data_IF_163558730770
#
_entry.id   IF_163558730770
#
_cell.length_a   1.000
_cell.length_b   1.000
_cell.length_c   1.000
_cell.angle_alpha   90.00
_cell.angle_beta   90.00
_cell.angle_gamma   90.00
#
_symmetry.space_group_name_H-M   'P 1'
#
loop_
_entity.id
_entity.type
_entity.pdbx_description
1 polymer ?
#
# COMPACT_ATOMS: atom_id res chain seq x y z
N UNK A 1 2.76 4.81 -17.32
CA UNK A 1 2.52 4.05 -15.54
C UNK A 1 1.55 4.34 -15.52
N UNK A 2 0.69 3.17 -14.82
CA UNK A 2 -0.24 3.07 -14.44
C UNK A 2 -0.53 2.59 -12.92
N UNK A 3 -1.10 3.34 -12.16
CA UNK A 3 -1.40 2.89 -10.79
C UNK A 3 -1.84 1.84 -10.41
N UNK A 4 -2.48 1.43 -9.48
CA UNK A 4 -3.16 -0.17 -9.16
C UNK A 4 -3.48 0.43 -7.47
N UNK A 5 -4.63 -0.73 -7.07
CA UNK A 5 -4.63 -0.71 -5.98
C UNK A 5 -4.82 -2.14 -5.76
N UNK A 6 -3.76 -3.01 -4.87
CA UNK A 6 -3.77 -4.08 -4.35
C UNK A 6 -3.47 -4.60 -3.03
N UNK A 7 -4.00 -5.45 -2.92
CA UNK A 7 -3.09 -6.68 -1.73
C UNK A 7 -2.07 -7.19 -1.79
N UNK A 8 -1.00 -6.44 -0.90
CA UNK A 8 0.70 -6.64 -1.03
C UNK A 8 0.63 -7.67 0.19
N UNK A 9 2.09 -8.51 -0.05
CA UNK A 9 2.32 -9.68 1.23
C UNK A 9 3.82 -9.36 0.88
N UNK A 10 4.43 -9.24 1.88
CA UNK A 10 5.87 -8.93 2.10
C UNK A 10 6.32 -10.50 1.68
N UNK A 11 7.36 -10.48 0.37
CA UNK A 11 8.21 -12.07 0.56
C UNK A 11 9.03 -12.73 1.59
N UNK A 12 8.14 -13.92 1.93
CA UNK A 12 8.41 -14.58 2.94
C UNK A 12 8.99 -16.08 2.16
N UNK A 13 10.11 -16.48 2.35
CA UNK A 13 10.49 -17.96 1.84
C UNK A 13 10.24 -19.15 2.26
N UNK A 14 9.29 -19.52 3.65
CA UNK A 14 8.64 -20.66 3.46
C UNK A 14 7.23 -20.66 3.30
N UNK A 15 7.01 -19.35 2.63
CA UNK A 15 5.21 -19.21 2.42
C UNK A 15 5.14 -19.33 0.41
N UNK A 16 6.48 -18.48 0.16
CA UNK A 16 6.34 -18.17 -1.23
C UNK A 16 7.40 -19.08 -1.70
N UNK A 17 8.06 -20.19 -1.05
CA UNK A 17 9.25 -21.29 -1.62
C UNK A 17 10.36 -20.54 -1.42
N UNK A 18 11.48 -21.73 -1.10
CA UNK A 18 12.96 -21.14 -1.06
C UNK A 18 13.66 -21.45 -2.38
N UNK A 19 13.82 -20.17 -2.57
CA UNK A 19 14.85 -20.17 -3.94
C UNK A 19 16.12 -20.24 -3.95
N UNK A 20 17.11 -20.45 -4.44
CA UNK A 20 18.25 -20.17 -4.91
C UNK A 20 18.73 -19.35 -3.92
N UNK A 21 19.96 -19.16 -3.01
CA UNK A 21 20.01 -17.86 -2.13
C UNK A 21 20.73 -16.60 -3.27
N UNK A 22 21.12 -16.29 -4.31
CA UNK A 22 20.95 -16.28 -5.74
C UNK A 22 20.12 -15.12 -5.98
N UNK A 23 18.66 -16.25 -5.93
CA UNK A 23 17.78 -15.84 -6.86
C UNK A 23 16.41 -14.83 -5.29
N UNK A 24 16.78 -15.72 -4.24
CA UNK A 24 16.06 -14.75 -3.07
C UNK A 24 16.83 -13.54 -2.62
N UNK A 25 17.88 -12.94 -3.30
CA UNK A 25 18.33 -11.92 -2.88
C UNK A 25 17.29 -11.03 -3.42
N UNK A 26 16.99 -11.23 -4.58
CA UNK A 26 16.28 -10.56 -5.98
C UNK A 26 14.84 -9.81 -5.08
N UNK A 27 14.04 -10.48 -4.15
CA UNK A 27 12.92 -10.65 -3.75
C UNK A 27 12.88 -10.18 -2.30
N UNK A 28 14.06 -10.29 -1.84
CA UNK A 28 13.96 -10.32 -0.13
C UNK A 28 13.89 -8.38 -0.19
N UNK A 29 12.70 -8.14 1.31
CA UNK A 29 12.55 -7.16 1.21
C UNK A 29 11.41 -6.06 0.58
N UNK A 30 10.96 -7.14 -0.79
CA UNK A 30 9.93 -6.71 -1.88
C UNK A 30 8.92 -7.26 -1.49
N UNK A 31 7.63 -6.14 -1.95
CA UNK A 31 6.50 -6.88 -1.69
C UNK A 31 5.50 -7.78 -3.23
N UNK A 32 5.72 -8.87 -2.79
CA UNK A 32 4.13 -9.78 -4.01
C UNK A 32 2.87 -9.16 -3.69
N UNK A 33 2.50 -8.99 -5.17
CA UNK A 33 0.85 -8.61 -5.54
C UNK A 33 0.04 -10.07 -5.10
N UNK A 34 -0.89 -9.91 -4.12
CA UNK A 34 -1.63 -11.03 -4.06
C UNK A 34 -2.63 -11.07 -5.05
N UNK A 35 -3.83 -9.79 -4.79
CA UNK A 35 -5.03 -9.46 -5.70
C UNK A 35 -4.41 -8.25 -6.17
N UNK A 36 -4.54 -7.39 -7.69
CA UNK A 36 -4.99 -6.14 -7.70
C UNK A 36 -5.87 -5.58 -8.54
N UNK A 37 -6.36 -4.17 -8.47
CA UNK A 37 -7.29 -3.80 -9.14
C UNK A 37 -7.07 -2.63 -9.83
N UNK A 38 -7.45 -2.20 -10.96
CA UNK A 38 -7.02 -0.99 -11.66
C UNK A 38 -7.84 -0.09 -11.65
N UNK A 39 -7.22 1.34 -11.11
CA UNK A 39 -7.51 1.93 -10.34
C UNK A 39 -8.78 2.92 -10.92
N UNK A 40 -9.05 2.40 -11.96
CA UNK A 40 -10.35 2.91 -12.66
C UNK A 40 -11.33 2.05 -12.83
N UNK A 41 -11.11 0.64 -12.75
CA UNK A 41 -12.37 0.10 -11.56
C UNK A 41 -12.70 0.04 -10.61
N UNK A 42 -12.06 0.26 -9.45
CA UNK A 42 -12.00 1.01 -8.02
C UNK A 42 -12.65 2.30 -8.24
N UNK A 43 -12.31 3.34 -8.71
CA UNK A 43 -13.08 4.39 -9.11
C UNK A 43 -14.81 4.24 -9.70
N UNK A 44 -15.01 3.35 -10.30
CA UNK A 44 -16.45 2.87 -10.47
C UNK A 44 -16.88 2.27 -9.91
N UNK A 45 -16.23 1.41 -9.10
CA UNK A 45 -17.01 0.14 -8.37
C UNK A 45 -16.59 0.33 -6.57
N UNK A 46 -16.25 1.35 -6.25
CA UNK A 46 -15.76 1.27 -4.83
C UNK A 46 -15.89 0.65 -3.86
N UNK A 47 -17.35 0.62 -3.35
CA UNK A 47 -18.11 -0.20 -2.53
C UNK A 47 -17.84 -1.60 -2.56
N UNK A 48 -18.17 -1.81 -4.18
CA UNK A 48 -17.53 -3.53 -4.57
C UNK A 48 -16.29 -4.27 -4.18
N UNK A 49 -15.62 -3.13 -4.87
CA UNK A 49 -14.38 -3.32 -4.64
C UNK A 49 -13.15 -3.56 -3.44
N UNK A 50 -13.72 -2.50 -1.79
CA UNK A 50 -13.87 -2.61 -1.08
C UNK A 50 -14.17 -3.55 -0.41
N UNK A 51 -15.05 -3.82 -0.78
CA UNK A 51 -16.06 -5.72 0.10
C UNK A 51 -15.41 -6.68 -0.13
N UNK A 52 -15.08 -6.56 -1.56
CA UNK A 52 -14.17 -7.66 -2.15
C UNK A 52 -12.79 -8.00 -1.86
N UNK A 53 -11.92 -6.62 -1.78
CA UNK A 53 -10.57 -6.99 -1.01
C UNK A 53 -10.65 -7.14 0.73
N UNK A 54 -11.37 -6.50 0.98
CA UNK A 54 -11.61 -7.00 2.60
C UNK A 54 -11.71 -8.62 2.81
N UNK A 55 -12.55 -8.97 1.90
CA UNK A 55 -13.14 -10.30 2.17
C UNK A 55 -11.74 -11.47 1.51
N UNK A 56 -10.97 -10.97 0.45
CA UNK A 56 -9.79 -11.37 0.35
C UNK A 56 -8.79 -11.50 1.63
N UNK A 57 -8.93 -10.42 2.09
CA UNK A 57 -7.54 -10.71 2.87
C UNK A 57 -7.96 -11.26 4.35
N UNK A 58 -9.51 -11.61 4.44
CA UNK A 58 -10.09 -11.93 5.85
C UNK A 58 -9.30 -13.72 5.24
N UNK A 59 -9.77 -14.30 4.43
CA UNK A 59 -9.85 -15.36 3.80
C UNK A 59 -8.47 -15.55 3.94
N UNK A 60 -7.64 -14.82 3.70
CA UNK A 60 -5.80 -15.18 3.67
C UNK A 60 -5.22 -15.05 4.90
N UNK A 61 -6.06 -14.25 5.83
CA UNK A 61 -5.76 -14.46 7.01
C UNK A 61 -5.49 -15.82 8.26
N UNK A 62 -6.82 -15.93 7.57
CA UNK A 62 -7.52 -17.70 7.69
C UNK A 62 -6.47 -18.45 7.35
N UNK A 63 -6.14 -18.17 6.29
CA UNK A 63 -4.93 -18.82 5.69
C UNK A 63 -3.72 -18.86 6.66
N UNK A 64 -3.52 -18.00 6.64
CA UNK A 64 -2.13 -17.51 7.42
C UNK A 64 -2.15 -18.28 8.99
N UNK A 65 -3.00 -17.82 9.38
CA UNK A 65 -3.21 -18.91 10.92
C UNK A 65 -2.86 -19.92 10.84
N UNK A 66 -3.49 -20.85 9.76
CA UNK A 66 -3.41 -22.10 9.50
C UNK A 66 -1.71 -22.24 9.32
N UNK A 67 -1.61 -21.95 8.58
CA UNK A 67 0.57 -22.16 8.18
C UNK A 67 1.37 -21.80 9.30
N UNK A 68 1.00 -20.56 9.86
CA UNK A 68 1.79 -20.48 11.33
C UNK A 68 1.13 -21.33 12.31
N UNK A 69 -0.28 -21.88 12.49
CA UNK A 69 0.02 -22.93 13.34
C UNK A 69 0.91 -24.77 12.90
N UNK A 70 0.65 -25.09 11.60
CA UNK A 70 1.42 -26.23 11.28
C UNK A 70 3.02 -25.93 10.83
N UNK A 71 3.62 -24.84 10.84
CA UNK A 71 4.65 -24.54 10.34
C UNK A 71 5.49 -23.79 11.36
N UNK A 72 6.29 -24.31 12.62
CA UNK A 72 6.75 -23.54 13.58
C UNK A 72 8.20 -22.36 13.12
N UNK A 73 7.41 -21.34 12.84
CA UNK A 73 8.12 -20.90 12.53
C UNK A 73 9.16 -19.51 12.88
N UNK A 74 10.27 -20.04 13.00
CA UNK A 74 11.32 -19.83 14.00
C UNK A 74 12.26 -19.10 12.70
N UNK A 75 12.16 -18.78 11.74
CA UNK A 75 13.10 -18.65 10.77
C UNK A 75 13.37 -16.76 10.58
N UNK A 76 14.79 -16.95 11.32
CA UNK A 76 15.77 -15.55 10.96
C UNK A 76 15.77 -15.37 9.48
N UNK A 77 15.23 -14.43 9.50
CA UNK A 77 15.54 -13.26 7.90
C UNK A 77 16.89 -13.02 7.59
N UNK A 78 17.92 -12.73 6.94
CA UNK A 78 19.17 -12.52 6.70
C UNK A 78 19.00 -11.13 6.50
N UNK A 79 18.45 -10.08 6.22
CA UNK A 79 18.56 -8.79 6.16
C UNK A 79 17.20 -8.27 7.23
N UNK A 80 16.41 -9.11 7.52
CA UNK A 80 15.12 -8.09 8.30
C UNK A 80 15.42 -8.67 9.48
N UNK A 81 15.77 -7.45 11.01
CA UNK A 81 16.55 -7.47 12.08
C UNK A 81 15.37 -8.03 13.04
N UNK A 82 13.73 -7.63 12.84
CA UNK A 82 12.65 -8.30 13.19
C UNK A 82 11.65 -8.98 12.09
N UNK A 83 11.75 -9.67 11.60
CA UNK A 83 11.53 -10.56 10.42
C UNK A 83 10.53 -11.43 11.23
N UNK A 84 10.67 -12.34 12.60
CA UNK A 84 9.04 -12.51 12.92
C UNK A 84 8.09 -11.53 13.28
N UNK A 85 8.48 -10.37 14.14
CA UNK A 85 7.35 -9.85 14.83
C UNK A 85 7.10 -9.04 13.56
N UNK A 86 7.37 -9.07 12.36
CA UNK A 86 6.67 -8.79 10.79
C UNK A 86 5.78 -10.06 10.58
N UNK A 87 6.42 -11.23 10.58
CA UNK A 87 5.09 -11.88 10.15
C UNK A 87 4.32 -12.18 11.18
N UNK A 88 4.55 -12.43 12.11
CA UNK A 88 3.49 -12.35 13.63
C UNK A 88 2.51 -11.10 13.31
N UNK A 89 2.85 -9.91 12.57
CA UNK A 89 2.41 -8.72 12.69
C UNK A 89 1.25 -9.08 11.96
N UNK A 90 -0.53 -8.95 11.51
CA UNK A 90 -1.06 -8.59 10.51
C UNK A 90 -1.07 -7.43 9.76
N UNK A 91 -0.31 -6.75 10.06
CA UNK A 91 -0.04 -5.63 9.22
C UNK A 91 0.87 -5.62 8.04
N UNK A 92 1.81 -6.54 7.84
CA UNK A 92 2.17 -6.88 6.61
C UNK A 92 1.44 -7.54 5.44
N UNK A 93 0.47 -7.53 5.55
CA UNK A 93 -0.69 -7.29 4.69
C UNK A 93 -1.14 -5.73 4.40
N UNK A 94 -0.92 -5.34 3.46
CA UNK A 94 -1.86 -3.98 3.08
C UNK A 94 -2.45 -3.94 1.41
N UNK A 95 -3.60 -3.06 2.08
CA UNK A 95 -4.02 -2.89 0.99
C UNK A 95 -3.58 -1.40 0.67
N UNK A 96 -2.68 -1.34 -0.20
CA UNK A 96 -1.35 -0.43 -1.02
C UNK A 96 -1.88 0.18 -2.39
N UNK A 97 -1.82 1.58 -2.97
CA UNK A 97 -1.81 2.01 -4.06
C UNK A 97 -0.53 1.76 -4.37
N UNK A 98 0.12 0.94 -5.84
CA UNK A 98 0.98 0.41 -6.05
C UNK A 98 1.31 0.88 -7.70
N UNK A 99 2.71 0.73 -7.53
CA UNK A 99 3.63 0.67 -9.37
C UNK A 99 3.06 -0.41 -9.47
N UNK A 100 3.01 -1.53 -10.48
CA UNK A 100 3.13 -2.52 -10.87
C UNK A 100 4.87 -2.79 -11.20
N UNK A 101 4.74 -3.98 -10.78
CA UNK A 101 6.03 -4.13 -10.90
C UNK A 101 6.69 -6.42 -11.34
N UNK A 102 7.68 -6.26 -12.27
CA UNK A 102 7.67 -7.72 -12.47
C UNK A 102 9.61 -8.23 -12.17
N UNK A 103 9.70 -9.01 -11.58
CA UNK A 103 11.18 -9.33 -10.84
C UNK A 103 11.09 -10.80 -11.39
N UNK A 104 12.00 -11.07 -12.42
CA UNK A 104 12.36 -12.33 -12.56
C UNK A 104 13.66 -12.32 -12.23
N UNK A 105 13.15 -14.04 -11.81
CA UNK A 105 14.56 -14.70 -10.85
C UNK A 105 15.35 -15.52 -11.46
N UNK A 106 15.03 -16.17 -12.12
CA UNK A 106 15.49 -17.26 -13.01
C UNK A 106 15.61 -16.92 -14.99
N UNK A 107 16.25 -17.62 -15.69
CA UNK A 107 16.17 -17.07 -17.35
C UNK A 107 14.87 -17.69 -17.85
N UNK A 108 14.02 -18.01 -17.14
CA UNK A 108 12.64 -18.88 -17.62
C UNK A 108 11.31 -17.52 -18.23
N UNK A 109 10.72 -17.64 -18.53
CA UNK A 109 9.34 -16.98 -18.51
C UNK A 109 8.67 -17.15 -16.94
N UNK A 110 8.72 -18.21 -17.08
CA UNK A 110 8.09 -18.99 -15.63
C UNK A 110 8.35 -18.52 -13.93
N UNK A 111 9.56 -18.06 -14.04
CA UNK A 111 10.37 -17.51 -12.90
C UNK A 111 9.80 -16.11 -12.59
N UNK A 112 8.91 -15.73 -13.22
CA UNK A 112 8.37 -14.15 -12.91
C UNK A 112 7.71 -14.18 -11.78
N UNK A 113 7.74 -13.47 -10.69
CA UNK A 113 7.10 -12.90 -9.39
C UNK A 113 6.29 -11.14 -9.80
N UNK A 114 5.19 -11.29 -9.76
CA UNK A 114 4.79 -10.03 -9.51
C UNK A 114 4.85 -9.45 -8.16
N UNK A 115 5.80 -8.25 -8.38
CA UNK A 115 6.45 -6.88 -7.59
C UNK A 115 5.53 -5.98 -6.72
N UNK A 116 5.50 -4.86 -6.65
CA UNK A 116 5.28 -3.45 -6.25
C UNK A 116 6.16 -2.88 -5.36
N UNK A 117 6.21 -1.48 -6.23
CA UNK A 117 6.23 -0.40 -5.64
C UNK A 117 5.33 0.12 -4.50
N UNK A 118 5.24 0.56 -3.62
CA UNK A 118 4.33 1.09 -2.69
C UNK A 118 4.27 2.76 -2.93
N UNK A 119 3.34 2.92 -2.87
CA UNK A 119 3.19 4.40 -3.65
C UNK A 119 2.27 5.40 -2.52
N UNK A 120 1.74 4.37 -1.86
CA UNK A 120 0.46 5.54 -0.76
C UNK A 120 1.03 6.09 0.16
N UNK A 121 2.33 6.00 0.47
CA UNK A 121 3.02 6.60 2.01
C UNK A 121 3.21 8.09 0.68
N UNK A 122 3.70 8.29 -0.16
CA UNK A 122 4.18 9.40 -1.59
C UNK A 122 2.66 10.14 -1.73
N UNK A 123 1.96 9.57 -1.93
CA UNK A 123 0.50 10.04 -1.84
C UNK A 123 -0.53 10.41 -0.75
N UNK A 124 -0.41 10.31 0.26
CA UNK A 124 -0.05 10.76 1.67
C UNK A 124 0.23 11.92 1.58
N UNK A 125 1.69 12.14 1.52
CA UNK A 125 2.29 13.34 1.70
C UNK A 125 1.78 14.38 0.65
N UNK A 126 1.33 13.88 -0.48
CA UNK A 126 1.07 14.94 -1.70
C UNK A 126 -0.26 15.15 -0.93
N UNK A 127 -1.66 14.22 -1.03
CA UNK A 127 -2.54 14.47 0.28
C UNK A 127 -2.77 15.68 1.14
N UNK A 128 -1.37 15.61 2.04
CA UNK A 128 -1.04 16.33 3.47
C UNK A 128 -1.15 18.12 2.89
N UNK A 129 0.13 18.07 1.74
CA UNK A 129 0.50 19.23 1.58
C UNK A 129 -0.59 20.14 0.55
N UNK A 130 -1.29 19.44 -0.20
CA UNK A 130 -2.55 19.71 -0.70
C UNK A 130 -3.65 20.15 0.24
N UNK A 131 -4.03 19.56 1.33
CA UNK A 131 -4.62 19.61 2.14
C UNK A 131 -4.46 21.27 2.73
N UNK A 132 -2.88 20.94 3.29
CA UNK A 132 -2.44 22.39 4.34
C UNK A 132 -2.38 23.95 2.89
N UNK A 133 -2.20 23.41 1.72
CA UNK A 133 -2.32 24.14 0.74
C UNK A 133 -3.83 25.16 0.77
N UNK A 134 -4.50 23.92 0.97
CA UNK A 134 -5.95 24.71 0.32
C UNK A 134 -6.48 25.45 1.61
N UNK A 135 -6.57 24.99 2.61
CA UNK A 135 -6.51 25.94 4.23
C UNK A 135 -6.17 27.43 4.27
N UNK A 136 -4.73 26.87 3.83
CA UNK A 136 -3.94 28.87 3.97
C UNK A 136 -4.55 29.20 2.45
N UNK A 137 -5.00 28.89 1.24
CA UNK A 137 -5.86 29.55 0.74
C UNK A 137 -7.22 29.95 0.85
N UNK A 138 -7.41 29.00 1.63
CA UNK A 138 -9.23 29.69 1.94
C UNK A 138 -9.30 30.38 3.12
N UNK A 139 -8.36 30.61 3.73
CA UNK A 139 -7.66 31.06 4.97
C UNK A 139 -7.55 32.89 4.48
N UNK A 140 -6.23 33.02 3.06
CA UNK A 140 -6.50 34.24 2.24
C UNK A 140 -7.82 34.74 1.79
N UNK A 141 -8.38 33.44 1.00
CA UNK A 141 -9.72 34.25 0.23
C UNK A 141 -10.82 34.55 1.51
N UNK A 142 -11.00 34.30 2.88
CA UNK A 142 -11.12 34.38 3.55
C UNK A 142 -10.94 36.07 4.25
N UNK A 143 -10.04 36.23 3.95
CA UNK A 143 -9.40 37.41 4.86
C UNK A 143 -9.59 38.55 3.49
N UNK A 144 -9.56 38.41 2.27
CA UNK A 144 -9.76 39.56 1.18
C UNK A 144 -11.25 39.41 1.10
N UNK A 145 -12.08 38.57 1.13
CA UNK A 145 -13.56 38.75 1.39
C UNK A 145 -13.72 39.58 2.54
N UNK A 146 -13.49 39.47 3.71
CA UNK A 146 -13.64 40.47 4.93
C UNK A 146 -13.45 41.79 4.60
N UNK A 147 -11.87 41.90 3.85
CA UNK A 147 -11.42 42.87 3.63
C UNK A 147 -12.92 44.12 2.74
N UNK A 148 -12.64 42.98 1.86
CA UNK A 148 -13.57 43.92 0.51
C UNK A 148 -15.15 43.82 0.95
N UNK A 149 -15.54 43.42 2.89
CA UNK A 149 -16.72 43.21 3.37
C UNK A 149 -16.53 44.73 4.19
N UNK A 150 -15.28 45.25 4.61
CA UNK A 150 -14.69 46.26 5.26
C UNK A 150 -14.92 47.26 4.87
N UNK A 151 -14.23 47.37 3.13
CA UNK A 151 -14.39 48.25 2.39
C UNK A 151 -16.18 48.83 2.17
N UNK A 152 -16.59 48.23 1.79
CA UNK A 152 -18.20 48.26 1.59
C UNK A 152 -18.82 48.75 2.48
N UNK A 153 -18.79 48.41 3.93
CA UNK A 153 -19.78 48.45 5.38
C UNK A 153 -18.60 49.67 6.39
N UNK A 154 -17.55 50.04 6.04
CA UNK A 154 -16.73 49.80 7.11
C UNK A 154 -16.98 49.06 8.60
N UNK A 155 -17.33 48.26 8.30
CA UNK A 155 -17.09 46.96 9.54
C UNK A 155 -16.66 45.32 9.09
N UNK A 156 -15.99 45.45 10.40
CA UNK A 156 -15.73 43.39 9.46
C UNK A 156 -16.93 42.46 10.20
N UNK A 157 -17.26 41.64 9.35
CA UNK A 157 -18.55 40.47 9.17
C UNK A 157 -17.93 40.06 10.43
N UNK A 158 -18.85 39.74 11.50
CA UNK A 158 -19.30 38.99 12.77
C UNK A 158 -19.24 37.47 12.31
#
# INVERSE_FOLDING_TARGET
>A
MSFELALLELYMPLKHGVLQPIHASKLYGNYIVIERVPIDTFYNQIKKVTKQLKHIKKEYNIYLDKLKYEMNITSLHPFIRNYEEIIKNPKHYKIEIIQPTTTSIGENEWDQYSTAIVKTHWIHLIQRRWRAFLKTRNKEVKNLVNLKHREVTGRFPN
#
